data_IF_818018053907
#
_entry.id   IF_818018053907
#
_cell.length_a   1.000
_cell.length_b   1.000
_cell.length_c   1.000
_cell.angle_alpha   90.00
_cell.angle_beta   90.00
_cell.angle_gamma   90.00
#
_symmetry.space_group_name_H-M   'P 1'
#
loop_
_entity.id
_entity.type
_entity.pdbx_description
1 polymer ?
#
# COMPACT_ATOMS: atom_id res chain seq x y z
N UNK A 1 -12.86 -18.83 -4.62
CA UNK A 1 -13.21 -18.88 -6.11
C UNK A 1 -12.56 -17.89 -6.92
N UNK A 2 -11.83 -16.76 -6.29
CA UNK A 2 -10.98 -15.67 -6.67
C UNK A 2 -9.66 -16.20 -6.85
N UNK A 3 -9.40 -16.57 -5.63
CA UNK A 3 -8.18 -17.25 -5.79
C UNK A 3 -7.63 -18.43 -6.28
N UNK A 4 -8.54 -19.19 -6.59
CA UNK A 4 -8.86 -20.59 -7.55
C UNK A 4 -8.36 -20.14 -8.93
N UNK A 5 -9.06 -18.95 -9.24
CA UNK A 5 -8.56 -18.47 -10.77
C UNK A 5 -7.63 -17.80 -11.05
N UNK A 6 -7.06 -17.26 -9.61
CA UNK A 6 -5.65 -16.50 -10.07
C UNK A 6 -4.34 -17.85 -9.74
N UNK A 7 -5.00 -18.77 -9.07
CA UNK A 7 -3.97 -19.54 -9.01
C UNK A 7 -3.88 -20.49 -10.63
N UNK A 8 -4.41 -20.50 -11.11
CA UNK A 8 -4.90 -21.25 -12.35
C UNK A 8 -4.59 -20.30 -13.64
N UNK A 9 -4.23 -19.08 -12.85
CA UNK A 9 -3.82 -17.89 -14.06
C UNK A 9 -4.82 -17.38 -14.99
N UNK A 10 -5.81 -17.45 -14.61
CA UNK A 10 -7.15 -17.22 -15.70
C UNK A 10 -7.48 -15.66 -15.19
N UNK A 11 -7.09 -15.32 -14.23
CA UNK A 11 -7.13 -14.07 -13.87
C UNK A 11 -5.93 -13.37 -12.79
N UNK A 12 -5.62 -11.67 -12.99
CA UNK A 12 -4.82 -11.21 -12.17
C UNK A 12 -5.26 -10.68 -10.78
N UNK A 13 -5.02 -11.26 -9.50
CA UNK A 13 -5.88 -10.98 -8.21
C UNK A 13 -5.18 -10.13 -7.55
N UNK A 14 -5.03 -9.05 -7.22
CA UNK A 14 -4.61 -8.04 -6.67
C UNK A 14 -5.71 -7.68 -4.97
N UNK A 15 -4.58 -7.45 -4.33
CA UNK A 15 -5.51 -6.71 -3.25
C UNK A 15 -4.50 -5.10 -2.78
N UNK A 16 -5.94 -4.48 -2.96
CA UNK A 16 -5.35 -2.79 -2.36
C UNK A 16 -5.91 -2.52 -1.02
N UNK A 17 -5.01 -1.78 -0.55
CA UNK A 17 -5.07 -1.20 0.58
C UNK A 17 -3.85 0.17 1.12
N UNK A 18 -4.57 1.14 2.09
CA UNK A 18 -3.79 1.88 2.67
C UNK A 18 -3.18 1.88 3.76
N UNK A 19 -1.84 2.24 3.85
CA UNK A 19 -1.38 2.66 5.41
C UNK A 19 -0.74 4.00 5.49
N UNK A 20 -0.29 4.14 6.93
CA UNK A 20 0.34 5.64 7.34
C UNK A 20 1.25 5.09 7.85
N UNK A 21 2.18 6.45 7.93
CA UNK A 21 3.17 5.72 8.93
C UNK A 21 3.61 7.65 9.41
N UNK A 22 4.45 8.11 10.38
CA UNK A 22 4.85 9.26 11.07
C UNK A 22 6.08 9.63 11.67
N UNK A 23 6.37 10.23 11.82
CA UNK A 23 8.38 10.34 12.04
C UNK A 23 8.44 9.66 13.21
N UNK A 24 7.21 9.62 14.43
CA UNK A 24 7.20 8.85 15.33
C UNK A 24 7.22 7.49 15.20
N UNK A 25 8.44 6.70 15.21
CA UNK A 25 8.59 5.13 15.79
C UNK A 25 7.84 4.80 16.56
N UNK A 26 7.26 3.47 16.51
CA UNK A 26 6.40 2.60 17.96
C UNK A 26 7.77 1.87 18.22
N UNK A 27 7.58 2.44 19.68
CA UNK A 27 9.22 1.85 20.12
C UNK A 27 8.52 0.13 20.17
N UNK A 28 9.77 -0.97 20.28
CA UNK A 28 10.04 -2.01 20.28
C UNK A 28 10.42 -2.44 21.09
N UNK A 29 10.43 -3.62 21.92
CA UNK A 29 10.98 -4.53 22.66
C UNK A 29 12.39 -4.57 21.97
N UNK A 30 13.22 -4.45 22.95
CA UNK A 30 14.74 -5.11 22.63
C UNK A 30 15.24 -5.67 24.48
N UNK A 31 15.86 -6.44 24.12
CA UNK A 31 17.05 -7.02 25.21
C UNK A 31 17.96 -6.09 25.42
N UNK A 32 18.12 -5.56 26.75
CA UNK A 32 19.13 -4.55 27.48
C UNK A 32 19.95 -5.20 28.75
N UNK A 33 20.30 -4.48 29.69
CA UNK A 33 20.88 -4.95 30.39
C UNK A 33 19.94 -4.66 31.91
N UNK A 34 19.98 -5.62 32.70
CA UNK A 34 19.17 -5.29 33.81
C UNK A 34 19.66 -4.16 34.41
N UNK A 35 17.96 -3.49 34.69
CA UNK A 35 18.76 -1.85 35.26
C UNK A 35 18.29 -0.71 34.90
N UNK A 36 18.79 -1.14 33.13
CA UNK A 36 19.12 0.04 32.25
C UNK A 36 18.02 0.31 31.35
N UNK A 37 18.06 1.53 30.52
CA UNK A 37 16.41 1.79 30.20
C UNK A 37 17.21 1.98 28.83
N UNK A 38 17.00 1.60 27.52
CA UNK A 38 17.03 2.12 25.98
C UNK A 38 16.38 3.30 25.69
N UNK A 39 16.76 4.64 25.64
CA UNK A 39 15.87 5.57 25.75
C UNK A 39 15.71 5.32 23.70
N UNK A 40 15.22 5.82 23.20
CA UNK A 40 15.08 6.04 21.71
C UNK A 40 14.65 7.68 21.41
N UNK A 41 15.63 8.14 20.97
CA UNK A 41 15.68 9.98 21.00
C UNK A 41 14.84 10.08 19.91
N UNK A 42 13.45 10.59 19.92
CA UNK A 42 12.40 11.10 18.92
C UNK A 42 12.59 12.78 18.58
N UNK A 43 12.06 12.61 17.25
CA UNK A 43 11.89 14.58 17.01
C UNK A 43 10.98 14.95 17.76
N UNK A 44 11.23 16.09 18.20
CA UNK A 44 10.34 16.66 19.16
C UNK A 44 8.46 16.89 18.37
N UNK A 45 8.97 16.96 16.57
CA UNK A 45 8.17 17.04 15.88
C UNK A 45 7.56 15.83 14.97
N UNK A 46 6.25 15.55 15.67
CA UNK A 46 5.29 14.29 14.96
C UNK A 46 5.58 14.35 13.26
N UNK A 47 5.59 15.26 12.91
CA UNK A 47 5.86 15.82 11.13
C UNK A 47 4.39 15.36 10.46
N UNK A 48 4.23 15.37 9.28
CA UNK A 48 3.14 15.23 8.58
C UNK A 48 3.14 14.03 8.06
N UNK A 49 1.88 12.93 8.43
CA UNK A 49 1.79 12.09 7.48
C UNK A 49 2.11 11.69 6.45
N UNK A 50 2.88 10.77 6.08
CA UNK A 50 3.30 10.08 5.12
C UNK A 50 1.93 8.96 4.86
N UNK A 51 1.53 8.64 3.97
CA UNK A 51 0.46 7.77 3.62
C UNK A 51 1.14 6.87 2.44
N UNK A 52 1.22 5.52 2.61
CA UNK A 52 1.18 4.51 1.09
C UNK A 52 -0.11 4.17 0.73
N UNK A 53 -0.26 4.27 -0.75
CA UNK A 53 -1.19 2.91 -1.39
C UNK A 53 -0.48 2.29 -1.98
N UNK A 54 -1.15 0.90 -2.30
CA UNK A 54 -0.56 -0.30 -2.64
C UNK A 54 -1.36 -1.79 -3.05
N UNK A 55 -0.95 -2.06 -4.46
CA UNK A 55 -1.45 -3.44 -4.84
C UNK A 55 -0.61 -4.48 -4.62
N UNK A 56 -1.11 -5.18 -3.88
CA UNK A 56 -0.24 -6.49 -3.53
C UNK A 56 -1.29 -7.77 -4.45
N UNK A 57 -0.14 -7.98 -5.48
CA UNK A 57 -0.33 -9.77 -6.00
C UNK A 57 0.49 -10.72 -5.44
N UNK A 58 0.22 -11.35 -4.40
CA UNK A 58 0.93 -12.43 -3.67
C UNK A 58 1.92 -13.49 -4.40
N UNK A 59 3.32 -13.11 -3.87
CA UNK A 59 4.10 -13.92 -4.67
C UNK A 59 4.57 -13.69 -5.75
N UNK A 60 4.06 -12.53 -6.12
CA UNK A 60 4.30 -11.99 -7.83
C UNK A 60 4.65 -10.41 -8.27
N UNK A 61 3.85 -9.54 -7.14
CA UNK A 61 3.97 -8.05 -7.94
C UNK A 61 4.15 -7.14 -6.40
N UNK A 62 4.14 -5.65 -5.78
CA UNK A 62 4.05 -5.46 -5.46
C UNK A 62 3.72 -3.55 -5.72
N UNK A 63 2.98 -2.82 -6.33
CA UNK A 63 3.11 -1.88 -7.01
C UNK A 63 2.53 -0.81 -5.95
N UNK A 64 3.26 0.37 -5.56
CA UNK A 64 2.67 1.39 -4.49
C UNK A 64 3.08 2.86 -4.83
N UNK A 65 2.59 3.30 -4.57
CA UNK A 65 2.27 4.48 -4.40
C UNK A 65 2.59 5.43 -3.11
N UNK A 66 3.32 7.15 -2.86
CA UNK A 66 3.74 7.11 -1.33
C UNK A 66 3.07 9.11 -1.53
N UNK A 67 1.98 8.99 -0.49
CA UNK A 67 1.39 11.01 -0.52
C UNK A 67 1.89 10.87 0.65
N UNK A 68 2.39 12.00 0.52
CA UNK A 68 2.76 13.10 1.94
C UNK A 68 1.18 14.10 2.43
N UNK A 69 0.69 13.67 3.40
CA UNK A 69 -1.00 13.83 3.39
C UNK A 69 -1.14 12.71 3.93
N UNK A 70 -2.84 12.26 3.70
CA UNK A 70 -3.82 11.33 3.77
C UNK A 70 -3.93 10.98 1.96
N UNK A 71 -4.11 9.86 1.29
CA UNK A 71 -4.23 9.31 0.35
C UNK A 71 -5.73 10.15 0.15
N UNK A 72 -6.16 10.53 -1.12
CA UNK A 72 -7.06 10.78 -1.47
C UNK A 72 -7.87 10.10 -3.14
N UNK A 73 -9.18 10.74 -3.08
CA UNK A 73 -9.49 9.98 -4.77
C UNK A 73 -8.34 10.26 -5.64
N UNK A 74 -7.81 11.54 -6.09
CA UNK A 74 -7.04 11.74 -7.24
C UNK A 74 -5.97 10.52 -7.75
N UNK A 75 -5.05 10.41 -6.03
CA UNK A 75 -3.81 9.30 -5.85
C UNK A 75 -4.23 7.85 -6.43
N UNK A 76 -5.78 7.64 -5.75
CA UNK A 76 -6.60 6.78 -5.61
C UNK A 76 -6.69 6.22 -7.29
N UNK A 77 -7.76 7.41 -7.77
CA UNK A 77 -7.76 7.54 -9.29
C UNK A 77 -6.52 6.72 -10.55
N UNK A 78 -5.70 7.63 -10.20
CA UNK A 78 -4.34 7.38 -10.66
C UNK A 78 -4.07 5.93 -10.83
N UNK A 79 -4.10 5.85 -9.22
CA UNK A 79 -3.10 4.10 -9.25
C UNK A 79 -4.38 3.13 -10.04
N UNK A 80 -5.73 2.94 -9.92
CA UNK A 80 -6.73 2.31 -10.45
C UNK A 80 -6.47 2.43 -12.26
N UNK A 81 -6.14 3.48 -12.84
CA UNK A 81 -5.49 4.36 -14.00
C UNK A 81 -4.72 3.30 -14.82
N UNK A 82 -3.60 3.24 -13.92
CA UNK A 82 -2.61 2.50 -14.16
C UNK A 82 -2.68 1.41 -14.41
N UNK A 83 -2.86 0.72 -13.16
CA UNK A 83 -3.33 -0.47 -13.32
C UNK A 83 -4.51 -1.50 -14.34
N UNK A 84 -5.66 -0.28 -14.58
CA UNK A 84 -6.54 -0.84 -15.65
C UNK A 84 -5.42 -0.78 -17.27
N UNK A 85 -4.83 0.25 -17.04
CA UNK A 85 -4.11 0.38 -18.54
C UNK A 85 -3.05 -0.65 -18.56
N UNK A 86 -2.52 -1.40 -17.55
CA UNK A 86 -1.81 -2.52 -17.74
C UNK A 86 -2.53 -3.43 -18.03
N UNK A 87 -3.92 -3.96 -17.40
CA UNK A 87 -4.98 -5.00 -17.76
C UNK A 87 -5.12 -4.96 -19.12
N UNK A 88 -5.59 -3.87 -19.49
CA UNK A 88 -5.63 -3.40 -21.30
C UNK A 88 -4.22 -4.01 -21.90
N UNK A 89 -3.20 -3.94 -21.79
CA UNK A 89 -1.58 -3.81 -22.22
C UNK A 89 -1.64 -5.39 -22.21
N UNK A 90 -1.80 -6.06 -21.35
CA UNK A 90 -1.59 -7.48 -21.41
C UNK A 90 -2.55 -7.95 -21.77
N UNK A 91 -3.96 -8.04 -22.17
CA UNK A 91 -5.05 -8.82 -22.00
C UNK A 91 -5.77 -9.30 -21.25
N UNK A 92 -5.15 -9.31 -20.19
CA UNK A 92 -5.16 -10.36 -18.55
C UNK A 92 -6.49 -9.52 -18.03
N UNK A 93 -7.62 -10.16 -17.64
CA UNK A 93 -8.50 -9.74 -16.59
C UNK A 93 -8.40 -9.64 -15.11
N UNK A 94 -8.17 -8.31 -14.68
CA UNK A 94 -7.87 -8.11 -13.32
C UNK A 94 -8.41 -7.85 -12.48
N UNK A 95 -8.67 -8.51 -11.41
CA UNK A 95 -9.44 -8.21 -9.69
C UNK A 95 -8.90 -7.94 -9.41
N UNK A 96 -9.52 -6.35 -8.38
CA UNK A 96 -8.97 -5.76 -7.06
C UNK A 96 -10.05 -5.81 -5.75
N UNK A 97 -9.63 -6.72 -4.89
CA UNK A 97 -10.09 -6.96 -3.67
C UNK A 97 -9.72 -5.74 -3.16
N UNK A 98 -10.62 -4.84 -2.50
CA UNK A 98 -10.59 -3.96 -1.72
C UNK A 98 -11.19 -4.02 -0.42
N UNK A 99 -11.33 -2.89 0.38
CA UNK A 99 -12.56 -2.35 1.09
C UNK A 99 -13.46 -1.33 0.42
N UNK A 100 -14.66 -1.68 1.45
CA UNK A 100 -15.71 -0.39 1.13
C UNK A 100 -15.24 1.01 1.70
N UNK A 101 -14.19 1.44 1.75
CA UNK A 101 -13.84 3.13 1.62
C UNK A 101 -14.52 4.01 1.27
N UNK A 102 -15.12 5.11 2.10
CA UNK A 102 -14.98 6.25 0.88
C UNK A 102 -14.93 6.92 -0.34
N UNK A 103 -13.27 6.48 0.27
CA UNK A 103 -13.11 6.89 -1.35
C UNK A 103 -12.66 6.51 -2.06
N UNK A 104 -13.46 5.19 -1.97
CA UNK A 104 -13.01 3.80 -3.61
C UNK A 104 -15.04 3.53 -3.79
N UNK A 105 -15.44 4.66 -3.10
CA UNK A 105 -16.84 4.33 -3.37
C UNK A 105 -17.61 6.19 -3.40
N UNK A 106 -16.59 6.86 -3.64
CA UNK A 106 -17.32 8.39 -4.19
C UNK A 106 -17.77 8.38 -5.72
N UNK A 107 -18.90 9.15 -5.85
CA UNK A 107 -19.90 9.26 -7.37
C UNK A 107 -18.75 9.64 -8.53
N UNK A 108 -17.54 10.28 -8.20
CA UNK A 108 -16.42 10.33 -9.42
C UNK A 108 -15.62 8.82 -9.67
N UNK A 109 -15.80 7.77 -8.71
CA UNK A 109 -14.95 6.64 -8.99
C UNK A 109 -15.80 6.00 -9.57
N UNK A 110 -17.28 6.28 -9.21
CA UNK A 110 -18.18 4.89 -9.62
C UNK A 110 -18.46 5.49 -11.14
N UNK A 111 -18.35 6.57 -11.17
CA UNK A 111 -18.16 7.28 -13.04
C UNK A 111 -17.20 6.22 -13.94
N UNK A 112 -16.11 6.24 -13.57
CA UNK A 112 -14.84 5.16 -13.75
C UNK A 112 -14.78 4.42 -13.90
N UNK A 113 -15.80 3.54 -13.38
CA UNK A 113 -16.18 1.60 -13.45
C UNK A 113 -16.26 1.00 -14.74
N UNK A 114 -17.41 1.96 -15.40
CA UNK A 114 -17.66 1.25 -16.70
C UNK A 114 -16.05 1.36 -17.78
N UNK A 115 -15.63 2.06 -17.58
CA UNK A 115 -13.97 2.43 -18.10
C UNK A 115 -13.49 1.39 -17.92
N UNK A 116 -13.07 1.37 -16.40
CA UNK A 116 -11.98 0.41 -16.12
C UNK A 116 -12.83 -1.42 -16.64
N UNK A 117 -13.92 -1.50 -16.91
CA UNK A 117 -14.45 -2.82 -17.09
C UNK A 117 -13.95 -2.89 -18.26
N UNK A 118 -14.32 -1.96 -19.27
CA UNK A 118 -14.10 -2.37 -20.49
C UNK A 118 -12.32 -2.35 -20.97
N UNK A 119 -11.54 -1.95 -20.02
CA UNK A 119 -10.43 -2.30 -20.05
C UNK A 119 -9.44 -3.63 -19.53
N UNK A 120 -10.91 -4.66 -18.78
CA UNK A 120 -10.68 -5.80 -18.16
C UNK A 120 -10.14 -5.40 -16.69
N UNK A 121 -10.28 -4.56 -15.80
CA UNK A 121 -10.21 -4.09 -14.53
C UNK A 121 -11.72 -4.12 -13.62
N UNK A 122 -11.70 -5.30 -12.85
CA UNK A 122 -13.17 -5.81 -11.94
C UNK A 122 -12.55 -4.91 -10.39
N UNK A 123 -13.44 -4.66 -9.78
CA UNK A 123 -13.54 -4.99 -8.33
C UNK A 123 -14.52 -5.30 -7.29
N UNK A 124 -13.97 -6.23 -6.81
CA UNK A 124 -14.25 -6.71 -5.53
C UNK A 124 -14.36 -6.30 -4.09
N UNK A 125 -15.21 -5.83 -3.79
CA UNK A 125 -15.51 -5.08 -2.08
C UNK A 125 -15.62 -6.38 -1.31
N UNK A 126 -14.59 -6.34 -0.37
CA UNK A 126 -14.38 -7.21 0.74
C UNK A 126 -16.04 -6.60 2.04
N UNK A 127 -16.65 -7.35 2.35
CA UNK A 127 -17.49 -7.25 3.62
C UNK A 127 -16.63 -6.83 4.43
N UNK A 128 -17.94 -5.89 4.92
CA UNK A 128 -17.72 -4.92 6.19
C UNK A 128 -17.04 -5.67 7.17
N UNK A 129 -15.34 -5.03 8.09
CA UNK A 129 -14.83 -5.95 9.38
C UNK A 129 -14.44 -7.14 9.06
N UNK A 130 -14.29 -7.16 7.59
CA UNK A 130 -13.47 -8.48 6.81
C UNK A 130 -11.99 -8.39 6.62
N UNK A 131 -11.36 -7.06 7.30
CA UNK A 131 -9.66 -6.99 6.83
C UNK A 131 -8.71 -7.68 6.74
N UNK A 132 -8.87 -8.85 7.91
CA UNK A 132 -8.23 -10.02 7.78
C UNK A 132 -7.95 -10.85 6.81
N UNK A 133 -9.44 -11.12 5.83
CA UNK A 133 -9.13 -11.09 4.39
C UNK A 133 -8.28 -10.05 3.38
N UNK A 134 -7.96 -9.47 3.92
CA UNK A 134 -7.37 -8.88 2.73
C UNK A 134 -5.48 -8.71 3.23
N UNK A 135 -4.95 -10.14 2.66
CA UNK A 135 -3.29 -10.10 3.14
C UNK A 135 -2.39 -9.00 2.60
N UNK A 136 -2.92 -8.09 1.63
CA UNK A 136 -1.44 -6.59 2.18
C UNK A 136 -1.64 -5.89 3.10
N UNK A 137 -2.68 -5.86 4.14
CA UNK A 137 -2.65 -5.62 5.81
C UNK A 137 -1.09 -6.53 6.65
N UNK A 138 -1.15 -7.86 6.19
CA UNK A 138 0.34 -8.27 6.83
C UNK A 138 1.34 -7.72 6.39
N UNK A 139 1.64 -7.45 5.05
CA UNK A 139 2.59 -6.52 4.48
C UNK A 139 3.22 -5.18 4.82
N UNK A 140 1.61 -4.52 5.60
CA UNK A 140 2.04 -3.62 6.50
C UNK A 140 2.31 -3.37 7.68
N UNK A 141 2.16 -4.61 8.84
CA UNK A 141 2.11 -5.02 9.55
C UNK A 141 4.18 -5.54 9.95
N UNK A 142 4.29 -6.07 8.93
CA UNK A 142 5.88 -6.06 8.40
C UNK A 142 6.20 -5.36 8.30
N UNK A 143 6.50 -4.23 7.10
CA UNK A 143 6.82 -3.13 6.77
C UNK A 143 7.34 -2.01 8.16
N UNK A 144 6.13 -2.08 8.92
CA UNK A 144 5.99 -1.20 10.19
C UNK A 144 6.85 -2.09 11.07
N UNK A 145 7.09 -3.30 11.59
CA UNK A 145 7.89 -4.21 12.73
C UNK A 145 8.51 -4.60 12.42
N UNK A 146 9.14 -5.11 11.14
CA UNK A 146 10.32 -5.51 10.78
C UNK A 146 11.26 -4.99 10.65
N UNK A 147 10.79 -3.89 9.56
CA UNK A 147 11.66 -2.61 8.69
C UNK A 147 12.22 -1.24 9.48
N UNK A 148 11.00 -0.79 9.85
CA UNK A 148 10.87 1.02 10.48
C UNK A 148 10.71 1.25 12.05
N UNK A 149 10.61 -0.33 12.22
CA UNK A 149 10.66 -0.45 14.10
C UNK A 149 11.98 0.29 14.76
N UNK A 150 11.80 1.32 15.22
CA UNK A 150 13.08 0.97 16.21
C UNK A 150 14.25 2.46 15.20
N UNK A 151 13.58 2.53 14.21
CA UNK A 151 14.02 3.61 13.08
C UNK A 151 13.78 5.45 13.50
N UNK A 152 14.64 6.08 14.05
CA UNK A 152 14.24 7.63 13.88
C UNK A 152 14.34 8.14 12.93
N UNK A 153 13.43 9.64 12.38
CA UNK A 153 13.34 10.25 10.88
C UNK A 153 13.02 11.71 11.53
N UNK A 154 14.42 12.40 11.01
CA UNK A 154 14.76 13.82 10.99
C UNK A 154 13.63 14.21 10.49
N UNK A 155 13.19 14.05 8.57
CA UNK A 155 12.08 14.47 8.63
C UNK A 155 11.20 13.57 7.41
N UNK A 156 10.24 14.07 6.66
CA UNK A 156 9.31 13.65 6.24
C UNK A 156 9.82 12.73 4.50
N UNK A 157 10.86 13.44 3.90
CA UNK A 157 11.77 12.49 3.25
C UNK A 157 12.43 11.45 3.14
N UNK A 158 12.97 11.33 4.31
CA UNK A 158 13.87 10.16 5.87
C UNK A 158 12.88 9.14 5.63
N UNK A 159 12.33 9.41 5.95
CA UNK A 159 10.79 8.81 6.52
C UNK A 159 10.20 7.81 5.25
N UNK A 160 10.26 8.91 3.94
CA UNK A 160 9.62 8.60 2.77
C UNK A 160 10.51 7.24 2.11
N UNK A 161 12.49 7.63 2.15
CA UNK A 161 13.26 6.92 2.09
C UNK A 161 13.18 5.30 2.54
N UNK A 162 13.02 5.23 3.99
CA UNK A 162 12.96 4.51 4.61
C UNK A 162 11.70 3.52 4.58
N UNK A 163 10.50 3.80 4.22
CA UNK A 163 9.52 3.64 3.48
C UNK A 163 9.64 2.70 2.37
N UNK A 164 10.54 3.26 1.50
CA UNK A 164 11.03 2.87 0.03
C UNK A 164 11.79 1.54 0.11
N UNK A 165 13.02 1.74 1.28
CA UNK A 165 13.97 0.44 1.31
C UNK A 165 13.64 -0.37 1.81
N UNK A 166 11.94 -0.48 2.87
CA UNK A 166 11.60 -1.49 3.36
C UNK A 166 10.93 -1.96 2.91
N UNK A 167 9.84 -1.25 1.73
CA UNK A 167 8.90 -1.90 0.67
C UNK A 167 10.12 -2.63 -0.18
N UNK A 168 11.48 -2.23 -0.70
CA UNK A 168 12.15 -3.11 -1.37
C UNK A 168 12.74 -4.75 -0.53
N UNK A 169 13.22 -3.88 -0.11
CA UNK A 169 13.73 -5.05 1.36
C UNK A 169 12.61 -6.61 1.24
N UNK A 170 11.38 -5.79 1.53
CA UNK A 170 10.01 -6.70 1.50
C UNK A 170 10.10 -7.91 0.52
N UNK A 171 10.24 -7.33 -0.73
CA UNK A 171 10.16 -7.46 -1.78
C UNK A 171 11.02 -8.57 -2.12
N UNK A 172 12.43 -8.34 -1.45
CA UNK A 172 13.78 -9.34 -1.76
C UNK A 172 13.05 -10.47 -0.65
N UNK A 173 12.89 -10.21 0.41
CA UNK A 173 12.13 -11.53 1.82
C UNK A 173 10.96 -12.24 1.14
N UNK A 174 10.28 -11.36 0.17
CA UNK A 174 8.98 -12.36 -0.46
C UNK A 174 8.91 -12.71 -2.00
N UNK A 175 10.19 -12.39 -2.66
CA UNK A 175 10.30 -13.22 -3.75
C UNK A 175 9.25 -12.45 -4.52
N UNK A 176 9.22 -11.28 -4.49
CA UNK A 176 8.13 -10.53 -5.43
C UNK A 176 8.58 -9.22 -5.71
N UNK A 177 8.71 -9.05 -7.27
CA UNK A 177 8.80 -7.42 -7.88
C UNK A 177 7.66 -6.71 -6.87
N UNK A 178 8.70 -5.29 -7.02
CA UNK A 178 8.51 -3.96 -5.89
C UNK A 178 8.26 -3.03 -7.28
N UNK A 179 7.57 -1.98 -7.25
CA UNK A 179 7.23 -1.01 -8.64
C UNK A 179 6.55 0.30 -7.62
N UNK A 180 7.07 1.51 -8.02
CA UNK A 180 6.93 2.60 -7.39
C UNK A 180 6.13 3.53 -8.72
N UNK A 181 4.96 3.61 -8.37
CA UNK A 181 4.08 4.76 -9.09
C UNK A 181 4.47 6.43 -8.23
N UNK A 182 4.60 6.99 -8.94
CA UNK A 182 4.59 8.64 -8.53
C UNK A 182 3.62 9.21 -9.06
N UNK A 183 3.41 10.32 -8.07
CA UNK A 183 2.30 11.07 -8.43
C UNK A 183 2.68 12.38 -8.70
N UNK A 184 1.77 12.85 -9.99
CA UNK A 184 1.80 14.19 -10.65
C UNK A 184 2.03 15.58 -9.79
N UNK A 185 2.38 15.83 -9.02
CA UNK A 185 2.67 17.01 -8.38
C UNK A 185 1.80 18.13 -8.54
N UNK A 186 0.80 18.16 -9.70
CA UNK A 186 -0.44 18.66 -9.51
C UNK A 186 -1.72 18.44 -8.91
N UNK A 187 -1.45 17.65 -8.24
CA UNK A 187 -2.43 16.14 -7.13
C UNK A 187 -2.49 16.76 -5.86
N UNK A 188 -1.63 17.90 -5.73
CA UNK A 188 -1.91 18.21 -4.14
C UNK A 188 -2.75 19.48 -3.96
N UNK A 189 -3.82 19.75 -4.49
CA UNK A 189 -4.68 20.54 -4.06
C UNK A 189 -5.86 20.29 -3.73
#
# INVERSE_FOLDING_TARGET
MLELFAATGEIDLKYLDESGFCLWSEPGYTYYFRGEQKRLEQTLRRGRRLSIIGFLQPLISFVYGLVIGGVNRKSYIQMMEEEAADAQKTGRIRVIVQDNGPIHRCHEVQELWPKWESMGLYIFFLPKYCSQMNPIELEWQHLKKDELRGQTFDDELDLAYAVINGVEARGKKGDYSTQRVKFNSNSTA
#
